data_IF_687912989474
#
_entry.id   IF_687912989474
#
_cell.length_a   1.000
_cell.length_b   1.000
_cell.length_c   1.000
_cell.angle_alpha   90.00
_cell.angle_beta   90.00
_cell.angle_gamma   90.00
#
_symmetry.space_group_name_H-M   'P 1'
#
loop_
_entity.id
_entity.type
_entity.pdbx_description
1 polymer ?
#
# COMPACT_ATOMS: atom_id res chain seq x y z
N UNK A 1 48.77 29.04 10.99
CA UNK A 1 47.68 29.75 11.48
C UNK A 1 46.29 28.54 11.22
N UNK A 2 45.82 27.81 12.32
CA UNK A 2 44.85 26.65 11.92
C UNK A 2 43.52 27.35 11.69
N UNK A 3 42.87 27.37 10.25
CA UNK A 3 41.64 27.60 10.50
C UNK A 3 40.89 26.75 10.82
N UNK A 4 39.75 27.40 11.92
CA UNK A 4 38.60 26.30 12.51
C UNK A 4 37.49 26.09 11.44
N UNK A 5 37.06 24.24 11.33
CA UNK A 5 36.35 24.40 10.84
C UNK A 5 35.10 24.96 10.87
N UNK A 6 33.84 24.53 10.25
CA UNK A 6 32.48 25.18 10.34
C UNK A 6 31.91 25.04 11.14
N UNK A 7 32.11 24.02 11.68
CA UNK A 7 31.09 22.77 13.12
C UNK A 7 32.10 23.66 14.51
N UNK A 8 33.12 23.76 13.98
CA UNK A 8 34.05 24.51 15.08
C UNK A 8 33.92 26.03 15.27
N UNK A 9 33.46 26.37 14.51
CA UNK A 9 32.95 27.76 14.31
C UNK A 9 31.42 28.48 14.56
N UNK A 10 31.08 27.38 13.83
CA UNK A 10 29.12 27.45 14.85
C UNK A 10 29.10 27.25 15.95
N UNK A 11 29.52 25.83 17.11
CA UNK A 11 29.72 25.98 18.03
C UNK A 11 30.37 27.07 18.46
N UNK A 12 31.45 27.81 18.88
CA UNK A 12 32.04 29.29 19.09
C UNK A 12 30.89 29.98 19.31
N UNK A 13 30.49 29.96 17.63
CA UNK A 13 28.74 30.99 17.50
C UNK A 13 28.15 31.16 18.30
N UNK A 14 27.85 29.83 18.78
CA UNK A 14 26.28 29.13 19.42
C UNK A 14 25.67 29.24 18.31
N UNK A 15 25.60 29.42 17.22
CA UNK A 15 24.71 29.06 15.84
C UNK A 15 24.50 27.51 15.68
N UNK A 16 23.08 26.97 16.58
CA UNK A 16 22.46 25.35 16.13
C UNK A 16 22.33 25.14 15.60
N UNK A 17 22.59 25.79 13.75
CA UNK A 17 22.16 25.52 12.64
C UNK A 17 23.27 25.35 11.53
N UNK A 18 23.72 23.89 11.69
CA UNK A 18 24.71 23.49 11.10
C UNK A 18 24.00 22.83 9.55
N UNK A 19 24.14 23.50 8.79
CA UNK A 19 23.74 22.85 7.00
C UNK A 19 23.70 21.21 7.44
N UNK A 20 22.28 20.24 7.38
CA UNK A 20 22.81 18.67 7.04
C UNK A 20 23.53 18.12 6.18
N UNK A 21 23.47 19.02 5.22
CA UNK A 21 24.85 19.46 4.30
C UNK A 21 26.44 18.83 4.13
N UNK A 22 26.35 19.70 5.46
CA UNK A 22 28.09 19.59 6.25
C UNK A 22 28.01 18.71 7.18
N UNK A 23 27.20 18.34 7.94
CA UNK A 23 27.50 16.51 8.66
C UNK A 23 27.51 15.59 8.05
N UNK A 24 27.55 16.26 6.37
CA UNK A 24 27.69 14.44 5.80
C UNK A 24 29.49 14.59 5.03
N UNK A 25 30.02 13.33 5.70
CA UNK A 25 31.37 13.45 5.21
C UNK A 25 31.29 13.52 3.69
N UNK A 26 32.93 14.27 3.33
CA UNK A 26 33.19 15.15 1.83
C UNK A 26 32.85 13.29 0.90
N UNK A 27 32.99 12.43 1.10
CA UNK A 27 33.21 11.01 0.44
C UNK A 27 31.40 11.16 -0.01
N UNK A 28 30.94 11.45 1.00
CA UNK A 28 29.30 10.98 0.58
C UNK A 28 28.42 12.45 0.35
N UNK A 29 29.00 13.74 0.69
CA UNK A 29 28.88 14.98 0.01
C UNK A 29 29.26 14.91 -1.24
N UNK A 30 30.27 14.52 -1.75
CA UNK A 30 30.50 13.84 -3.31
C UNK A 30 29.59 12.66 -4.09
N UNK A 31 29.27 11.83 -3.20
CA UNK A 31 28.33 10.92 -3.97
C UNK A 31 26.97 11.71 -3.68
N UNK A 32 26.41 12.44 -3.15
CA UNK A 32 25.19 13.17 -3.33
C UNK A 32 25.28 14.32 -4.46
N UNK A 33 26.28 14.61 -4.71
CA UNK A 33 26.48 15.16 -5.45
C UNK A 33 26.37 14.96 -6.96
N UNK A 34 26.69 14.07 -7.30
CA UNK A 34 26.87 12.69 -8.37
C UNK A 34 25.34 12.75 -9.05
N UNK A 35 24.32 12.33 -7.68
CA UNK A 35 22.93 12.31 -7.85
C UNK A 35 22.32 13.31 -7.63
N UNK A 36 22.83 14.39 -8.05
CA UNK A 36 22.14 15.94 -8.38
C UNK A 36 21.59 16.26 -9.65
N UNK A 37 20.00 15.94 -9.68
CA UNK A 37 19.08 15.70 -10.94
C UNK A 37 19.61 16.97 -11.60
N UNK A 38 19.55 17.23 -13.19
CA UNK A 38 19.26 18.54 -14.01
C UNK A 38 18.03 19.72 -13.20
N UNK A 39 17.23 19.40 -12.36
CA UNK A 39 16.44 19.91 -11.50
C UNK A 39 17.41 20.96 -10.44
N UNK A 40 17.83 20.00 -9.68
CA UNK A 40 18.46 20.50 -8.45
C UNK A 40 19.57 21.58 -8.50
N UNK A 41 19.73 21.40 -9.81
CA UNK A 41 21.09 22.44 -10.48
C UNK A 41 20.14 23.48 -10.70
N UNK A 42 19.28 24.03 -11.07
CA UNK A 42 17.97 24.63 -12.31
C UNK A 42 17.20 25.85 -10.68
N UNK A 43 16.91 25.19 -9.67
CA UNK A 43 16.99 26.19 -8.37
C UNK A 43 18.00 26.98 -7.59
N UNK A 44 19.46 27.04 -8.21
CA UNK A 44 20.14 28.09 -7.64
C UNK A 44 19.63 29.59 -7.67
N UNK A 45 20.34 30.11 -6.85
CA UNK A 45 19.17 31.49 -7.61
C UNK A 45 20.39 32.46 -8.24
N UNK A 46 21.08 31.77 -9.00
CA UNK A 46 21.49 33.11 -9.98
C UNK A 46 20.44 34.19 -10.59
N UNK A 47 20.84 35.42 -10.32
CA UNK A 47 19.97 36.35 -10.27
C UNK A 47 20.11 36.96 -11.92
N UNK A 48 20.55 36.38 -12.97
CA UNK A 48 20.80 36.25 -14.36
C UNK A 48 20.30 35.29 -15.12
N UNK A 49 19.20 34.45 -14.66
CA UNK A 49 18.91 33.82 -15.65
C UNK A 49 17.66 34.62 -16.37
N UNK A 50 17.50 35.28 -17.48
CA UNK A 50 16.90 35.79 -18.60
C UNK A 50 15.85 34.63 -18.16
N UNK A 51 14.69 34.96 -18.53
CA UNK A 51 13.28 34.65 -18.16
C UNK A 51 13.01 34.14 -19.73
N UNK A 52 13.15 32.84 -20.03
CA UNK A 52 13.01 32.34 -21.62
C UNK A 52 11.44 32.38 -21.61
N UNK A 53 10.90 33.80 -22.25
CA UNK A 53 9.92 34.30 -22.95
C UNK A 53 9.27 33.76 -23.74
N UNK A 54 9.80 32.75 -24.26
CA UNK A 54 9.13 31.82 -25.46
C UNK A 54 7.83 30.98 -25.35
N UNK A 55 7.52 30.88 -23.52
CA UNK A 55 6.30 30.30 -22.99
C UNK A 55 4.99 31.02 -22.90
N UNK A 56 5.40 32.49 -22.33
CA UNK A 56 4.32 33.13 -21.74
C UNK A 56 3.57 33.42 -23.23
N UNK A 57 3.97 33.17 -24.18
CA UNK A 57 3.20 33.84 -25.88
C UNK A 57 3.06 32.42 -26.65
N UNK A 58 3.16 31.60 -26.05
CA UNK A 58 3.12 30.27 -26.65
C UNK A 58 1.35 30.20 -27.12
N UNK A 59 0.66 30.43 -28.31
CA UNK A 59 -0.84 30.09 -28.54
C UNK A 59 -1.02 29.00 -29.42
N UNK A 60 -1.01 27.72 -28.81
CA UNK A 60 -0.74 26.27 -29.27
C UNK A 60 -2.16 26.24 -29.86
N UNK A 61 -3.32 26.65 -28.61
CA UNK A 61 -5.14 26.32 -28.60
C UNK A 61 -5.86 28.03 -28.62
N UNK A 62 -5.71 28.85 -29.91
CA UNK A 62 -6.18 30.01 -30.16
C UNK A 62 -8.04 29.37 -30.33
N UNK A 63 -8.37 28.49 -30.05
CA UNK A 63 -9.84 28.20 -30.12
C UNK A 63 -10.27 27.84 -28.85
N UNK A 64 -9.34 27.82 -27.44
CA UNK A 64 -9.63 26.83 -26.52
C UNK A 64 -8.97 27.62 -25.39
N UNK A 65 -9.48 29.09 -24.74
CA UNK A 65 -8.20 30.03 -23.96
C UNK A 65 -8.27 28.85 -22.47
N UNK A 66 -9.32 27.99 -22.31
CA UNK A 66 -9.18 27.11 -21.06
C UNK A 66 -8.30 26.42 -21.20
N UNK A 67 -8.06 26.04 -22.29
CA UNK A 67 -7.19 24.51 -22.60
C UNK A 67 -5.70 25.15 -22.74
N UNK A 68 -5.36 26.47 -23.22
CA UNK A 68 -4.41 27.24 -23.51
C UNK A 68 -3.98 27.70 -21.92
N UNK A 69 -4.92 27.75 -21.25
CA UNK A 69 -4.27 28.34 -19.87
C UNK A 69 -3.82 27.06 -19.28
N UNK A 70 -4.19 25.79 -19.04
CA UNK A 70 -4.09 24.78 -18.39
C UNK A 70 -2.86 24.29 -19.39
N UNK A 71 -2.55 24.11 -20.45
CA UNK A 71 -1.46 23.73 -21.42
C UNK A 71 0.05 24.82 -20.94
N UNK A 72 -0.34 26.12 -20.79
CA UNK A 72 0.46 26.82 -19.86
C UNK A 72 1.07 26.57 -18.28
N UNK A 73 0.13 25.81 -17.78
CA UNK A 73 0.23 25.22 -16.56
C UNK A 73 0.77 24.25 -16.46
N UNK A 74 0.62 23.06 -17.75
CA UNK A 74 1.14 21.78 -17.77
C UNK A 74 3.08 22.30 -17.93
N UNK A 75 3.05 23.27 -19.29
CA UNK A 75 4.63 23.97 -19.16
C UNK A 75 5.47 23.96 -17.91
N UNK A 76 4.72 24.71 -16.77
CA UNK A 76 4.71 25.17 -15.71
C UNK A 76 5.16 24.15 -14.52
N UNK A 77 4.26 23.42 -14.84
CA UNK A 77 4.77 21.59 -13.89
C UNK A 77 5.82 21.05 -14.48
N UNK A 78 6.24 20.72 -15.83
CA UNK A 78 6.81 19.97 -16.57
C UNK A 78 8.39 20.63 -16.37
N UNK A 79 8.45 22.35 -16.20
CA UNK A 79 9.36 22.71 -15.89
C UNK A 79 9.90 22.61 -14.28
N UNK A 80 9.16 22.19 -13.66
CA UNK A 80 9.26 21.68 -11.82
C UNK A 80 9.61 20.32 -12.12
N UNK A 81 9.49 19.25 -12.82
CA UNK A 81 10.10 18.23 -12.75
C UNK A 81 8.56 17.61 -12.12
N UNK A 82 7.09 18.31 -12.21
CA UNK A 82 5.99 17.93 -11.43
C UNK A 82 4.93 17.38 -12.70
N UNK A 83 4.07 16.44 -12.33
CA UNK A 83 2.96 16.33 -12.91
C UNK A 83 2.12 17.19 -12.36
N UNK A 84 1.17 17.96 -13.57
CA UNK A 84 0.07 19.00 -13.41
C UNK A 84 -1.06 17.79 -13.16
N UNK A 85 -1.73 18.01 -11.70
CA UNK A 85 -3.03 16.94 -11.19
C UNK A 85 -4.12 17.16 -12.15
N UNK A 86 -4.86 16.73 -11.84
CA UNK A 86 -6.51 16.03 -13.09
C UNK A 86 -7.01 17.70 -12.40
N UNK A 87 -7.37 18.51 -13.80
CA UNK A 87 -8.17 19.28 -13.04
C UNK A 87 -9.41 19.43 -12.53
N UNK A 88 -9.99 19.98 -11.53
CA UNK A 88 -11.81 19.33 -11.33
C UNK A 88 -13.03 19.24 -12.15
N UNK A 89 -12.43 20.72 -13.29
CA UNK A 89 -13.24 20.84 -14.36
C UNK A 89 -13.51 19.64 -15.14
N UNK A 90 -12.71 18.54 -15.46
CA UNK A 90 -13.02 17.39 -16.33
C UNK A 90 -13.01 16.10 -16.14
N UNK A 91 -13.47 14.73 -16.36
CA UNK A 91 -13.61 13.75 -16.29
C UNK A 91 -12.25 13.27 -16.40
N UNK A 92 -11.82 12.07 -16.09
CA UNK A 92 -10.66 11.44 -15.99
C UNK A 92 -10.16 11.03 -17.82
N UNK A 93 -11.40 11.02 -18.30
CA UNK A 93 -10.75 10.56 -20.43
C UNK A 93 -10.87 11.84 -20.72
N UNK A 94 -11.60 13.35 -20.39
CA UNK A 94 -10.68 14.15 -21.05
C UNK A 94 -9.63 14.98 -20.66
N UNK A 95 -9.62 14.59 -19.29
CA UNK A 95 -7.99 15.34 -18.94
C UNK A 95 -6.90 14.15 -19.52
N UNK A 96 -7.06 12.61 -19.72
CA UNK A 96 -5.96 11.84 -20.30
C UNK A 96 -5.62 12.49 -21.50
N UNK A 97 -6.64 12.77 -22.63
CA UNK A 97 -7.21 13.02 -23.86
C UNK A 97 -5.75 14.45 -24.26
N UNK A 98 -6.26 15.69 -23.42
CA UNK A 98 -5.56 16.85 -23.58
C UNK A 98 -4.28 16.29 -23.33
N UNK A 99 -4.15 15.64 -21.73
CA UNK A 99 -2.62 15.47 -21.68
C UNK A 99 -1.13 14.73 -22.63
N UNK A 100 -2.60 13.56 -23.33
CA UNK A 100 -1.82 13.17 -24.66
C UNK A 100 -1.30 14.27 -25.79
N UNK A 101 -2.82 15.32 -26.34
CA UNK A 101 -2.66 16.61 -26.75
C UNK A 101 -1.17 17.46 -26.28
N UNK A 102 -1.02 18.03 -25.41
CA UNK A 102 -0.10 18.56 -24.71
C UNK A 102 1.08 17.91 -25.58
N UNK A 103 1.69 16.34 -25.09
CA UNK A 103 2.72 15.73 -25.13
C UNK A 103 3.18 16.39 -26.84
N UNK A 104 2.42 16.05 -27.63
CA UNK A 104 2.17 15.84 -28.82
C UNK A 104 2.53 17.90 -29.44
N UNK A 105 2.01 18.75 -28.71
CA UNK A 105 2.75 19.94 -29.04
C UNK A 105 4.10 20.25 -28.44
N UNK A 106 4.64 19.60 -27.55
CA UNK A 106 5.87 19.90 -26.56
C UNK A 106 7.03 20.18 -27.72
N UNK A 107 7.47 21.11 -27.49
CA UNK A 107 9.13 21.36 -27.91
C UNK A 107 9.87 20.08 -27.87
N UNK A 108 11.33 19.84 -28.66
CA UNK A 108 12.67 18.75 -28.26
C UNK A 108 12.69 18.76 -27.02
N UNK A 109 12.57 19.84 -26.57
CA UNK A 109 13.62 20.32 -25.21
C UNK A 109 13.05 19.63 -23.86
N UNK A 110 11.72 20.16 -24.15
CA UNK A 110 10.05 19.95 -23.18
C UNK A 110 9.76 18.57 -23.10
N UNK A 111 10.08 17.74 -24.40
CA UNK A 111 10.11 16.38 -24.31
C UNK A 111 11.29 15.80 -24.16
N UNK A 112 12.18 16.15 -23.82
CA UNK A 112 13.52 15.46 -23.46
C UNK A 112 13.24 15.64 -21.61
N UNK A 113 12.36 15.82 -20.68
CA UNK A 113 12.23 16.33 -19.55
C UNK A 113 10.73 15.19 -19.47
N UNK A 114 10.04 14.55 -20.18
CA UNK A 114 9.12 13.70 -19.71
C UNK A 114 9.50 12.57 -19.22
N UNK A 115 10.89 11.66 -19.41
CA UNK A 115 11.07 10.97 -19.10
C UNK A 115 11.90 11.11 -17.46
N UNK A 116 12.06 12.09 -16.87
CA UNK A 116 12.54 12.25 -15.56
C UNK A 116 11.18 13.06 -14.98
N UNK A 117 10.26 13.41 -15.03
CA UNK A 117 8.86 13.65 -14.82
C UNK A 117 8.19 12.22 -14.27
N UNK A 118 8.50 11.57 -15.37
CA UNK A 118 8.00 10.77 -15.47
C UNK A 118 8.28 9.53 -14.10
N UNK A 119 9.65 9.00 -13.76
CA UNK A 119 10.19 8.34 -12.97
C UNK A 119 9.88 9.08 -11.89
N UNK A 120 9.78 10.68 -11.41
CA UNK A 120 9.49 11.00 -10.30
C UNK A 120 7.48 10.68 -9.80
N UNK A 121 7.21 10.54 -11.06
CA UNK A 121 6.14 10.56 -10.77
C UNK A 121 5.42 9.14 -9.91
N UNK A 122 6.44 8.31 -10.34
CA UNK A 122 5.94 6.86 -9.73
C UNK A 122 5.70 6.93 -7.86
N UNK A 123 4.83 6.08 -7.67
CA UNK A 123 3.99 5.79 -6.58
C UNK A 123 5.13 5.84 -5.30
N UNK A 124 5.53 6.21 -4.40
CA UNK A 124 6.35 6.07 -2.99
C UNK A 124 6.49 4.82 -2.85
N UNK A 125 5.63 3.91 -2.65
CA UNK A 125 5.51 2.67 -2.53
C UNK A 125 6.23 1.93 -3.31
N UNK A 126 7.05 0.57 -3.53
CA UNK A 126 7.61 -0.17 -4.50
C UNK A 126 6.74 -0.80 -4.91
N UNK A 127 6.36 -1.13 -6.35
CA UNK A 127 5.38 -1.70 -7.15
C UNK A 127 5.59 -3.44 -7.07
N UNK A 128 6.63 -4.17 -6.57
CA UNK A 128 6.82 -5.03 -6.35
C UNK A 128 6.20 -5.59 -4.91
N UNK A 129 5.58 -4.44 -3.88
CA UNK A 129 4.82 -5.13 -2.94
C UNK A 129 3.31 -4.82 -3.29
N UNK A 130 3.29 -3.79 -3.88
CA UNK A 130 1.10 -4.16 -4.85
C UNK A 130 1.00 -4.91 -5.77
N UNK A 131 2.06 -5.60 -6.67
CA UNK A 131 1.82 -6.30 -7.28
C UNK A 131 1.16 -7.98 -7.41
N UNK A 132 1.77 -8.76 -6.82
CA UNK A 132 0.72 -9.85 -5.89
C UNK A 132 -0.12 -9.11 -5.27
N UNK A 133 -0.27 -8.22 -4.29
CA UNK A 133 -1.70 -8.01 -3.90
C UNK A 133 -2.42 -7.61 -4.73
N UNK A 134 -2.38 -6.58 -6.05
CA UNK A 134 -2.93 -6.66 -7.34
C UNK A 134 -3.51 -7.91 -7.89
N UNK A 135 -2.67 -8.74 -8.34
CA UNK A 135 -2.72 -10.09 -8.81
C UNK A 135 -3.78 -10.54 -7.90
N UNK A 136 -3.88 -10.71 -6.82
CA UNK A 136 -4.34 -11.96 -6.00
C UNK A 136 -6.13 -11.41 -5.66
N UNK A 137 -5.79 -9.85 -5.76
CA UNK A 137 -7.53 -8.97 -5.74
C UNK A 137 -8.01 -9.27 -7.36
N UNK A 138 -7.26 -9.25 -8.57
CA UNK A 138 -7.84 -9.21 -9.64
C UNK A 138 -8.55 -10.77 -9.53
N UNK A 139 -7.91 -11.72 -9.37
CA UNK A 139 -8.25 -13.12 -9.81
C UNK A 139 -9.70 -13.23 -8.68
N UNK A 140 -10.02 -13.02 -8.12
CA UNK A 140 -10.99 -13.13 -6.77
C UNK A 140 -11.69 -12.19 -7.20
N UNK A 141 -12.08 -10.99 -7.67
CA UNK A 141 -13.14 -10.21 -8.33
C UNK A 141 -13.40 -10.50 -9.82
N UNK A 142 -12.30 -10.80 -10.73
CA UNK A 142 -13.04 -11.85 -11.77
C UNK A 142 -13.40 -13.27 -12.15
N UNK A 143 -13.53 -14.00 -10.58
CA UNK A 143 -13.96 -15.36 -11.07
C UNK A 143 -15.41 -15.13 -10.38
N UNK A 144 -15.97 -14.22 -9.66
CA UNK A 144 -17.30 -14.42 -8.63
C UNK A 144 -18.76 -14.60 -9.60
N UNK A 145 -18.52 -13.74 -10.73
CA UNK A 145 -20.05 -13.67 -11.99
C UNK A 145 -19.85 -15.22 -12.47
N UNK A 146 -20.17 -15.94 -11.77
CA UNK A 146 -21.09 -17.41 -12.81
C UNK A 146 -19.98 -18.16 -13.07
N UNK A 147 -19.90 -19.42 -12.07
CA UNK A 147 -19.70 -21.12 -12.18
C UNK A 147 -18.14 -20.84 -13.02
N UNK A 148 -16.94 -21.35 -12.56
CA UNK A 148 -15.96 -22.98 -12.73
C UNK A 148 -15.43 -23.15 -11.87
N UNK A 149 -15.48 -24.41 -11.54
CA UNK A 149 -14.04 -24.86 -10.93
C UNK A 149 -13.64 -25.33 -12.40
N UNK A 150 -12.26 -25.49 -11.85
CA UNK A 150 -11.30 -25.95 -13.60
C UNK A 150 -11.71 -25.81 -14.65
N UNK A 151 -11.12 -24.68 -15.26
CA UNK A 151 -11.47 -23.79 -16.56
C UNK A 151 -10.06 -24.02 -17.25
N UNK A 152 -9.34 -24.74 -17.39
CA UNK A 152 -8.29 -24.59 -18.70
C UNK A 152 -9.09 -25.50 -19.59
N UNK A 153 -9.85 -26.46 -19.49
CA UNK A 153 -10.37 -27.06 -20.80
C UNK A 153 -12.11 -26.28 -21.17
N UNK A 154 -12.40 -25.45 -20.66
CA UNK A 154 -13.74 -25.30 -21.10
C UNK A 154 -13.71 -23.40 -21.91
N UNK A 155 -12.14 -22.81 -22.31
CA UNK A 155 -12.35 -21.94 -23.33
C UNK A 155 -12.90 -22.38 -24.71
N UNK A 156 -11.81 -23.25 -25.04
CA UNK A 156 -12.73 -24.40 -26.21
C UNK A 156 -14.29 -24.36 -26.11
N UNK A 157 -14.94 -25.05 -25.39
CA UNK A 157 -16.21 -24.94 -25.04
C UNK A 157 -16.96 -23.52 -25.06
N UNK A 158 -16.67 -22.83 -24.44
CA UNK A 158 -16.93 -20.96 -24.45
C UNK A 158 -16.94 -20.56 -26.15
N UNK A 159 -15.56 -20.61 -26.17
CA UNK A 159 -15.35 -20.46 -28.19
C UNK A 159 -16.35 -20.78 -28.48
N UNK A 160 -16.32 -22.63 -28.76
CA UNK A 160 -17.64 -23.05 -29.66
C UNK A 160 -19.03 -22.77 -29.26
N UNK A 161 -19.20 -22.78 -27.58
CA UNK A 161 -20.81 -22.01 -27.86
C UNK A 161 -20.79 -20.57 -28.45
N UNK A 162 -19.65 -19.85 -28.64
CA UNK A 162 -20.26 -18.42 -28.78
C UNK A 162 -20.16 -18.37 -30.59
N UNK A 163 -19.57 -19.02 -31.09
CA UNK A 163 -19.20 -19.77 -32.85
C UNK A 163 -20.62 -20.59 -32.90
N UNK A 164 -21.50 -21.12 -32.05
CA UNK A 164 -22.37 -21.71 -32.23
C UNK A 164 -23.54 -21.25 -32.23
N UNK A 165 -23.91 -19.57 -31.97
CA UNK A 165 -24.49 -18.82 -31.55
C UNK A 165 -25.49 -18.95 -30.53
N UNK A 166 -24.83 -20.16 -29.43
CA UNK A 166 -25.41 -20.36 -27.78
C UNK A 166 -25.38 -19.26 -26.77
N UNK A 167 -24.72 -17.85 -27.41
CA UNK A 167 -25.01 -16.93 -26.91
C UNK A 167 -26.84 -15.92 -26.69
N UNK A 168 -27.14 -15.54 -25.59
CA UNK A 168 -28.67 -14.83 -25.67
C UNK A 168 -29.76 -16.02 -24.39
N UNK A 169 -30.94 -15.80 -25.22
CA UNK A 169 -31.93 -16.04 -24.04
C UNK A 169 -31.92 -17.63 -23.61
N UNK A 170 -31.29 -18.40 -24.15
CA UNK A 170 -30.70 -20.12 -23.66
C UNK A 170 -29.83 -19.96 -22.78
N UNK A 171 -29.00 -18.77 -22.34
CA UNK A 171 -27.83 -18.48 -21.74
C UNK A 171 -28.21 -17.73 -20.25
N UNK A 172 -29.16 -17.16 -20.43
CA UNK A 172 -29.34 -15.81 -19.59
C UNK A 172 -30.34 -16.42 -18.41
N UNK A 173 -29.70 -16.55 -17.21
CA UNK A 173 -30.27 -16.92 -15.96
C UNK A 173 -30.93 -15.55 -15.22
N UNK A 174 -32.44 -15.73 -15.27
CA UNK A 174 -33.01 -14.68 -14.45
C UNK A 174 -33.23 -14.58 -12.91
N UNK A 175 -32.41 -14.13 -12.07
CA UNK A 175 -32.82 -14.24 -10.34
C UNK A 175 -33.19 -13.39 -9.89
N UNK A 176 -34.06 -13.70 -8.67
CA UNK A 176 -34.76 -12.50 -7.65
C UNK A 176 -33.83 -12.50 -6.90
N UNK A 177 -33.38 -10.63 -7.01
CA UNK A 177 -32.67 -9.77 -6.12
C UNK A 177 -33.48 -9.32 -5.24
N UNK A 178 -33.00 -9.25 -3.97
CA UNK A 178 -33.95 -8.56 -2.74
C UNK A 178 -32.57 -7.18 -2.34
N UNK A 179 -33.08 -6.19 -2.77
CA UNK A 179 -32.19 -4.53 -2.67
C UNK A 179 -32.35 -4.65 -0.63
N UNK A 180 -31.42 -3.92 -0.64
CA UNK A 180 -31.09 -3.28 0.75
C UNK A 180 -32.21 -2.16 0.85
N UNK A 181 -32.59 -2.05 2.12
CA UNK A 181 -33.67 -0.81 2.70
C UNK A 181 -33.13 0.45 2.39
N UNK A 182 -31.58 0.66 2.88
CA UNK A 182 -30.63 1.97 2.35
C UNK A 182 -31.22 2.24 0.99
N UNK A 183 -30.71 1.39 0.01
CA UNK A 183 -30.71 1.54 -1.05
C UNK A 183 -31.84 1.76 -1.66
N UNK A 184 -33.17 1.41 -1.55
CA UNK A 184 -34.45 1.73 -1.67
C UNK A 184 -34.81 3.03 -1.19
N UNK A 185 -33.89 3.60 0.29
CA UNK A 185 -34.65 4.58 0.64
C UNK A 185 -33.74 6.14 -0.63
N UNK A 186 -32.33 5.93 -0.79
CA UNK A 186 -31.68 6.52 -1.81
C UNK A 186 -32.37 7.01 -2.54
N UNK A 187 -33.23 5.77 -3.15
CA UNK A 187 -33.55 6.16 -4.85
C UNK A 187 -34.82 6.38 -4.87
N UNK A 188 -35.26 6.87 -3.19
CA UNK A 188 -36.67 7.49 -3.00
C UNK A 188 -37.84 6.65 -3.58
N UNK A 189 -37.77 5.25 -3.30
CA UNK A 189 -38.39 4.01 -3.83
C UNK A 189 -39.00 3.07 -2.58
N UNK A 190 -40.27 2.51 -2.57
CA UNK A 190 -40.42 1.85 -1.60
C UNK A 190 -39.82 0.48 -1.42
N UNK A 191 -39.52 -0.07 -0.76
CA UNK A 191 -38.79 -1.41 -0.53
C UNK A 191 -40.05 -2.32 -0.65
N UNK A 192 -39.61 -3.15 -2.53
CA UNK A 192 -41.00 -3.71 -2.88
C UNK A 192 -40.84 -5.29 -2.01
N UNK A 193 -39.84 -5.46 -1.33
CA UNK A 193 -39.58 -6.51 0.13
C UNK A 193 -39.27 -6.45 1.39
N UNK A 194 -40.53 -5.30 2.15
CA UNK A 194 -40.21 -5.35 3.51
C UNK A 194 -40.43 -6.10 4.60
N UNK A 195 -40.50 -7.28 4.50
CA UNK A 195 -40.05 -8.02 5.46
C UNK A 195 -39.11 -9.51 5.26
N UNK A 196 -38.81 -9.08 4.06
CA UNK A 196 -37.15 -10.26 3.52
C UNK A 196 -36.22 -9.53 4.35
N UNK A 197 -35.13 -10.71 5.56
CA UNK A 197 -34.38 -10.62 6.32
C UNK A 197 -32.91 -10.69 5.11
N UNK A 198 -32.68 -10.66 3.86
CA UNK A 198 -32.34 -11.57 2.84
C UNK A 198 -31.94 -10.22 2.14
N UNK A 199 -30.90 -9.63 1.73
CA UNK A 199 -30.09 -8.94 1.15
C UNK A 199 -29.37 -9.46 -0.05
N UNK A 200 -29.31 -8.73 -1.72
CA UNK A 200 -28.82 -9.35 -2.36
C UNK A 200 -29.86 -10.62 -3.45
N UNK A 201 -28.69 -11.26 -4.28
CA UNK A 201 -29.47 -12.94 -4.56
C UNK A 201 -29.19 -14.06 -3.87
N UNK A 202 -29.85 -14.82 -2.93
CA UNK A 202 -29.59 -15.99 -1.96
C UNK A 202 -29.18 -17.18 -2.66
N UNK A 203 -29.85 -17.28 -4.14
CA UNK A 203 -29.45 -18.68 -4.46
C UNK A 203 -28.03 -18.28 -5.29
N UNK A 204 -27.17 -17.18 -5.28
CA UNK A 204 -26.15 -17.02 -5.34
C UNK A 204 -25.15 -16.81 -3.86
N UNK A 205 -25.68 -16.65 -3.35
CA UNK A 205 -24.91 -16.75 -2.10
C UNK A 205 -24.09 -18.30 -1.28
N UNK A 206 -23.09 -18.54 -1.66
CA UNK A 206 -22.51 -19.48 -1.38
C UNK A 206 -21.47 -19.02 0.12
N UNK A 207 -22.66 -20.22 1.01
CA UNK A 207 -21.86 -20.09 2.73
C UNK A 207 -20.52 -18.97 2.58
N UNK A 208 -20.30 -18.10 3.33
CA UNK A 208 -19.82 -16.65 3.61
C UNK A 208 -18.56 -17.16 4.55
N UNK A 209 -17.87 -18.23 4.06
CA UNK A 209 -16.55 -17.65 5.32
C UNK A 209 -16.16 -16.65 4.95
N UNK A 210 -16.21 -15.30 6.02
CA UNK A 210 -15.96 -14.04 6.16
C UNK A 210 -14.95 -13.79 5.58
N UNK A 211 -13.93 -13.35 4.79
CA UNK A 211 -12.54 -13.31 4.48
C UNK A 211 -12.09 -12.12 5.12
N UNK A 212 -11.65 -11.76 5.80
CA UNK A 212 -11.10 -10.61 6.66
C UNK A 212 -9.66 -10.99 5.93
N UNK A 213 -8.85 -10.00 6.17
CA UNK A 213 -7.66 -9.83 5.49
C UNK A 213 -6.34 -10.86 5.84
N UNK A 214 -6.58 -11.36 6.98
CA UNK A 214 -6.28 -12.39 7.88
C UNK A 214 -6.27 -13.79 6.82
N UNK A 215 -7.17 -14.13 5.98
CA UNK A 215 -7.52 -15.06 5.59
C UNK A 215 -7.64 -14.83 3.58
N UNK A 216 -6.68 -14.08 3.81
CA UNK A 216 -6.27 -13.51 2.14
C UNK A 216 -4.90 -14.47 2.00
N UNK A 217 -4.32 -14.81 2.84
CA UNK A 217 -3.03 -15.75 2.78
C UNK A 217 -2.31 -15.21 2.10
N UNK A 218 -1.57 -14.17 2.06
CA UNK A 218 -0.41 -13.40 2.06
C UNK A 218 0.62 -14.69 2.46
N UNK A 219 1.76 -14.85 1.22
CA UNK A 219 2.64 -16.10 1.68
C UNK A 219 3.47 -15.33 2.56
N UNK A 220 3.59 -14.40 3.40
CA UNK A 220 4.54 -14.13 4.45
C UNK A 220 3.36 -14.05 5.73
N UNK A 221 2.51 -13.56 5.78
CA UNK A 221 0.68 -13.91 6.92
C UNK A 221 1.21 -15.23 7.04
N UNK A 222 0.93 -15.77 5.93
CA UNK A 222 0.81 -17.66 6.45
C UNK A 222 1.65 -18.37 7.36
N UNK A 223 2.68 -17.78 6.48
CA UNK A 223 3.68 -18.14 7.58
C UNK A 223 4.18 -17.73 8.98
N UNK A 224 3.77 -16.38 9.23
CA UNK A 224 4.22 -15.70 10.31
C UNK A 224 2.61 -16.21 11.31
N UNK A 225 1.33 -16.74 10.70
CA UNK A 225 1.09 -17.34 11.79
C UNK A 225 1.24 -18.61 11.69
N UNK A 226 1.79 -19.27 11.14
CA UNK A 226 2.47 -20.83 11.45
C UNK A 226 3.68 -20.59 13.03
N UNK A 227 3.86 -19.66 12.23
CA UNK A 227 5.39 -19.68 13.35
C UNK A 227 4.57 -18.91 14.68
N UNK A 228 3.22 -18.16 14.72
CA UNK A 228 2.80 -17.93 16.33
C UNK A 228 2.13 -18.42 16.66
N UNK A 229 1.66 -19.72 15.79
CA UNK A 229 0.84 -21.09 16.42
C UNK A 229 2.27 -21.94 16.98
N UNK A 230 2.90 -21.83 16.51
CA UNK A 230 3.85 -22.37 16.76
C UNK A 230 4.54 -22.49 18.45
N UNK A 231 4.61 -21.21 18.34
CA UNK A 231 4.92 -20.44 19.58
C UNK A 231 4.01 -20.66 20.95
N UNK A 232 3.15 -20.16 20.19
CA UNK A 232 2.16 -21.12 21.31
C UNK A 232 1.96 -22.15 22.34
N UNK A 233 2.18 -23.22 21.20
CA UNK A 233 2.21 -24.32 21.60
C UNK A 233 3.57 -24.93 22.34
N UNK A 234 4.98 -24.13 22.12
CA UNK A 234 6.04 -24.40 22.79
C UNK A 234 5.68 -23.45 24.11
N UNK A 235 5.37 -22.97 24.54
CA UNK A 235 5.08 -21.93 25.53
C UNK A 235 3.83 -22.92 26.70
N UNK A 236 2.97 -23.45 26.16
CA UNK A 236 2.13 -24.36 26.83
C UNK A 236 2.53 -25.33 27.02
N UNK A 237 3.45 -26.28 26.37
CA UNK A 237 4.26 -27.46 26.85
C UNK A 237 5.50 -26.73 27.85
N UNK A 238 5.62 -25.73 27.87
CA UNK A 238 6.55 -25.12 28.74
C UNK A 238 6.39 -25.16 30.22
N UNK A 239 4.83 -24.07 30.13
CA UNK A 239 4.17 -24.12 31.18
C UNK A 239 3.53 -25.40 32.13
N UNK A 240 2.92 -26.70 30.70
CA UNK A 240 3.02 -27.70 31.64
C UNK A 240 3.86 -28.71 32.31
N UNK A 241 4.96 -28.31 31.44
CA UNK A 241 6.42 -28.97 32.05
C UNK A 241 6.51 -28.27 33.35
N UNK A 242 7.09 -27.13 33.73
CA UNK A 242 7.10 -26.68 34.66
C UNK A 242 5.88 -26.89 36.26
N UNK A 243 4.64 -26.78 35.80
CA UNK A 243 3.61 -27.27 36.34
C UNK A 243 4.01 -28.42 36.89
N UNK A 244 4.33 -29.33 36.23
CA UNK A 244 4.27 -31.10 36.48
C UNK A 244 5.89 -31.22 37.34
N UNK A 245 6.99 -30.13 37.12
CA UNK A 245 7.96 -30.55 38.17
C UNK A 245 7.80 -29.58 39.23
N UNK A 246 6.66 -28.99 39.59
CA UNK A 246 6.59 -28.02 41.03
C UNK A 246 5.70 -29.27 41.58
N UNK A 247 5.13 -29.91 41.28
CA UNK A 247 3.97 -30.89 41.83
C UNK A 247 4.80 -31.80 42.30
N UNK A 248 5.67 -32.53 41.72
CA UNK A 248 6.58 -33.73 41.90
C UNK A 248 7.45 -33.12 42.95
N UNK A 249 8.05 -31.79 43.05
CA UNK A 249 8.76 -31.59 44.48
C UNK A 249 7.69 -31.14 45.55
N UNK A 250 6.34 -31.19 45.51
CA UNK A 250 5.52 -30.86 46.53
C UNK A 250 5.38 -32.09 47.57
N UNK A 251 5.29 -33.23 46.60
CA UNK A 251 5.18 -34.69 46.96
C UNK A 251 6.04 -35.37 47.71
N UNK A 252 7.49 -34.80 47.57
CA UNK A 252 8.56 -35.48 48.23
C UNK A 252 9.02 -34.96 49.66
N UNK A 253 8.02 -33.39 50.09
CA UNK A 253 8.51 -32.71 51.14
C UNK A 253 7.65 -33.23 52.21
N UNK A 254 6.94 -34.59 52.01
CA UNK A 254 4.92 -34.96 53.06
C UNK A 254 5.97 -35.66 53.86
N UNK A 255 6.33 -36.85 53.45
CA UNK A 255 7.07 -37.99 54.24
C UNK A 255 7.93 -37.76 55.35
N UNK A 256 8.39 -36.87 55.24
CA UNK A 256 10.04 -36.79 55.99
C UNK A 256 8.94 -36.37 57.56
N UNK A 257 8.90 -36.59 58.76
CA UNK A 257 9.18 -36.46 60.12
C UNK A 257 9.80 -35.17 60.43
N UNK A 258 9.22 -34.48 61.90
CA UNK A 258 10.14 -33.02 61.98
C UNK A 258 10.94 -33.36 63.00
N UNK A 259 12.19 -32.76 62.68
CA UNK A 259 13.75 -33.55 63.33
C UNK A 259 13.59 -32.85 64.78
N UNK A 260 12.49 -32.24 65.34
CA UNK A 260 12.08 -31.81 66.70
C UNK A 260 11.60 -32.53 67.47
N UNK A 261 11.16 -33.83 67.79
CA UNK A 261 10.76 -34.48 68.83
C UNK A 261 11.96 -35.47 69.28
N UNK A 262 12.68 -35.54 68.62
CA UNK A 262 13.59 -36.73 69.07
C UNK A 262 15.11 -35.68 70.10
N UNK A 263 15.24 -34.33 69.48
CA UNK A 263 16.37 -33.60 70.41
C UNK A 263 15.30 -33.04 71.98
N UNK A 264 13.96 -33.27 71.75
CA UNK A 264 13.59 -32.58 73.04
C UNK A 264 13.08 -33.84 74.14
N UNK A 265 13.59 -34.99 73.57
CA UNK A 265 13.24 -36.01 74.54
C UNK A 265 14.55 -36.40 74.79
N UNK A 266 15.47 -36.59 74.49
CA UNK A 266 17.11 -36.88 74.54
C UNK A 266 17.89 -35.64 75.29
N UNK A 267 17.11 -34.10 75.55
CA UNK A 267 18.16 -33.28 75.48
C UNK A 267 19.44 -33.05 75.96
N UNK A 268 20.48 -32.60 75.30
CA UNK A 268 21.81 -32.61 75.48
C UNK A 268 22.14 -32.93 76.86
N UNK A 269 22.54 -34.18 77.22
CA UNK A 269 23.44 -34.39 78.21
C UNK A 269 24.92 -33.98 78.11
N UNK A 270 25.10 -33.39 78.05
CA UNK A 270 27.11 -32.53 78.36
C UNK A 270 28.06 -34.15 78.90
N UNK A 271 28.74 -34.04 78.15
CA UNK A 271 30.18 -34.98 78.37
C UNK A 271 30.81 -35.34 76.70
#
# INVERSE_FOLDING_TARGET
MKTLTAIQRAKLLGEDRVSVMELVSDKDRKRLEQHRSRWDQRERPDHRREDTGGSKDRVEFPNEPMKQSRFKEYLKYLRRGLVLPQPKELTVWEWESERKEFEKRLTAEERGMLPEVRARAQPLAKSSLALPIQELLQNKFAKETGTSGHSAKHDSDKMAAVKMGMFGDRTRTTFQWYPDNVLAKRFNIPNPYPGAGMVGVPHLQKSTKKETLLNLGLPQTASEIAHRRAREIEHLEEEEAEEAKSKELRDDDLDRPPQNIFDVIFGESDS
#
